data_IF_069549640162
#
_entry.id   IF_069549640162
#
_cell.length_a   1.000
_cell.length_b   1.000
_cell.length_c   1.000
_cell.angle_alpha   90.00
_cell.angle_beta   90.00
_cell.angle_gamma   90.00
#
_symmetry.space_group_name_H-M   'P 1'
#
loop_
_entity.id
_entity.type
_entity.pdbx_description
1 polymer ?
#
# COMPACT_ATOMS: atom_id res chain seq x y z
N UNK A 1 9.40 -19.12 -21.17
CA UNK A 1 8.85 -20.02 -19.76
C UNK A 1 7.94 -18.70 -19.74
N UNK A 2 6.93 -18.88 -19.42
CA UNK A 2 5.93 -17.99 -18.56
C UNK A 2 6.20 -18.07 -17.11
N UNK A 3 6.17 -16.70 -16.22
CA UNK A 3 6.64 -16.89 -15.10
C UNK A 3 5.12 -17.43 -14.30
N UNK A 4 5.46 -18.19 -12.99
CA UNK A 4 4.14 -18.67 -11.93
C UNK A 4 3.61 -17.71 -11.25
N UNK A 5 4.77 -16.68 -10.83
CA UNK A 5 4.34 -15.69 -9.79
C UNK A 5 4.73 -14.69 -10.62
N UNK A 6 4.60 -13.35 -10.10
CA UNK A 6 4.96 -11.98 -10.08
C UNK A 6 4.73 -11.34 -8.99
N UNK A 7 5.73 -11.28 -8.42
CA UNK A 7 5.77 -10.39 -7.10
C UNK A 7 5.87 -8.55 -7.82
N UNK A 8 5.25 -8.14 -6.87
CA UNK A 8 5.41 -6.53 -7.02
C UNK A 8 5.59 -6.14 -5.77
N UNK A 9 6.80 -5.14 -5.98
CA UNK A 9 6.97 -4.20 -5.01
C UNK A 9 7.08 -2.75 -5.00
N UNK A 10 7.47 -1.70 -4.33
CA UNK A 10 7.43 -0.61 -4.35
C UNK A 10 6.41 -0.05 -5.80
N UNK A 11 5.40 -0.69 -5.93
CA UNK A 11 4.31 0.04 -7.32
C UNK A 11 4.21 1.70 -6.98
N UNK A 12 4.08 1.88 -5.93
CA UNK A 12 3.85 3.54 -5.86
C UNK A 12 5.08 4.26 -6.32
N UNK A 13 6.25 4.12 -6.30
CA UNK A 13 7.30 4.65 -6.39
C UNK A 13 8.31 4.28 -7.73
N UNK A 14 8.06 3.38 -8.19
CA UNK A 14 8.82 3.09 -9.62
C UNK A 14 7.97 2.16 -10.61
N UNK A 15 6.92 1.90 -10.69
CA UNK A 15 6.15 1.14 -11.49
C UNK A 15 5.03 1.83 -11.99
N UNK A 16 4.38 2.86 -11.12
CA UNK A 16 2.96 3.57 -11.20
C UNK A 16 1.78 2.47 -11.26
N UNK A 17 0.88 2.66 -12.26
CA UNK A 17 -0.44 1.96 -12.36
C UNK A 17 -0.23 0.81 -13.55
N UNK A 18 0.48 1.28 -14.45
CA UNK A 18 0.10 0.45 -15.65
C UNK A 18 0.51 -1.04 -15.60
N UNK A 19 1.61 -1.55 -14.79
CA UNK A 19 1.96 -2.38 -14.87
C UNK A 19 1.37 -3.71 -14.48
N UNK A 20 0.60 -3.37 -13.12
CA UNK A 20 -0.98 -3.96 -12.59
C UNK A 20 -1.70 -4.03 -13.40
N UNK A 21 -1.87 -2.87 -14.20
CA UNK A 21 -2.69 -2.91 -15.22
C UNK A 21 -2.60 -4.04 -16.28
N UNK A 22 -1.74 -4.45 -16.81
CA UNK A 22 -1.13 -4.89 -17.94
C UNK A 22 -0.74 -6.67 -17.11
N UNK A 23 -0.85 -6.92 -16.17
CA UNK A 23 -0.66 -7.79 -15.70
C UNK A 23 -1.88 -9.08 -15.60
N UNK A 24 -3.23 -8.35 -16.23
CA UNK A 24 -4.22 -8.93 -16.64
C UNK A 24 -4.56 -10.18 -17.40
N UNK A 25 -3.15 -10.24 -18.57
CA UNK A 25 -3.14 -11.20 -19.52
C UNK A 25 -2.22 -12.28 -18.66
N UNK A 26 -1.65 -12.51 -17.61
CA UNK A 26 -1.24 -13.43 -17.13
C UNK A 26 -1.89 -14.30 -16.38
N UNK A 27 -1.70 -15.69 -16.37
CA UNK A 27 -2.55 -16.66 -15.11
C UNK A 27 -1.53 -17.06 -14.18
N UNK A 28 -0.49 -16.09 -14.09
CA UNK A 28 0.51 -16.16 -12.92
C UNK A 28 -0.15 -16.05 -11.83
N UNK A 29 0.08 -16.18 -10.71
CA UNK A 29 -0.21 -15.64 -9.26
C UNK A 29 0.30 -14.25 -8.59
N UNK A 30 -0.13 -13.04 -8.60
CA UNK A 30 -0.01 -12.36 -8.44
C UNK A 30 0.45 -11.64 -6.67
N UNK A 31 1.44 -11.69 -6.26
CA UNK A 31 1.99 -10.75 -4.61
C UNK A 31 2.21 -9.86 -4.94
N UNK A 32 1.92 -8.93 -3.98
CA UNK A 32 2.20 -7.12 -3.63
C UNK A 32 2.27 -7.36 -2.19
N UNK A 33 4.00 -6.56 -2.49
CA UNK A 33 4.34 -6.48 -1.01
C UNK A 33 4.38 -5.37 -0.57
N UNK A 34 4.32 -4.74 0.96
CA UNK A 34 4.32 -3.19 1.27
C UNK A 34 5.24 -2.76 2.15
N UNK A 35 6.22 -2.32 1.43
CA UNK A 35 7.16 -2.15 1.86
C UNK A 35 7.50 -0.69 2.27
N UNK A 36 6.70 0.17 1.38
CA UNK A 36 6.52 1.43 1.80
C UNK A 36 5.43 2.21 2.17
N UNK A 37 5.20 2.75 3.56
CA UNK A 37 4.73 3.09 4.23
C UNK A 37 3.66 4.55 3.83
N UNK A 38 4.67 5.01 2.63
CA UNK A 38 3.42 5.69 1.49
C UNK A 38 2.27 5.76 1.12
N UNK A 39 2.32 4.11 1.00
CA UNK A 39 0.52 3.76 0.73
C UNK A 39 -0.57 4.03 1.53
N UNK A 40 0.45 4.59 2.96
CA UNK A 40 -0.65 4.50 4.35
C UNK A 40 -0.57 5.97 5.12
N UNK A 41 0.90 7.04 4.57
CA UNK A 41 0.81 7.89 5.17
C UNK A 41 1.20 9.25 3.65
N UNK A 42 1.04 10.06 3.70
CA UNK A 42 1.76 11.28 2.89
C UNK A 42 3.11 11.53 2.97
N UNK A 43 3.38 11.28 3.84
CA UNK A 43 4.99 11.98 3.67
C UNK A 43 5.98 10.80 4.59
N UNK A 44 5.90 9.28 3.77
CA UNK A 44 6.80 8.59 4.78
C UNK A 44 8.15 9.06 5.53
N UNK A 45 9.17 9.74 4.97
CA UNK A 45 10.04 9.61 5.83
C UNK A 45 9.91 11.08 6.78
N UNK A 46 8.79 11.29 7.24
CA UNK A 46 8.10 12.11 8.39
C UNK A 46 7.53 11.76 9.19
N UNK A 47 7.34 9.87 9.15
CA UNK A 47 6.62 9.75 9.88
C UNK A 47 7.44 8.52 11.27
N UNK A 48 7.05 9.18 12.90
CA UNK A 48 7.93 8.71 13.77
C UNK A 48 7.20 7.50 14.53
N UNK A 49 5.90 7.65 14.37
CA UNK A 49 5.26 6.52 15.11
C UNK A 49 4.07 5.94 14.21
N UNK A 50 4.02 4.57 14.46
CA UNK A 50 2.49 3.68 13.65
C UNK A 50 1.19 4.54 13.82
N UNK A 51 1.08 5.51 15.20
CA UNK A 51 -0.50 5.90 15.20
C UNK A 51 -0.62 7.50 15.03
N UNK A 52 0.49 7.87 14.08
CA UNK A 52 0.22 8.72 13.34
C UNK A 52 -0.60 8.56 11.94
N UNK A 53 -0.54 6.93 11.71
CA UNK A 53 -1.08 6.20 10.50
C UNK A 53 -2.49 6.07 10.56
N UNK A 54 -3.74 7.05 10.09
CA UNK A 54 -5.45 6.80 10.38
C UNK A 54 -5.70 5.75 9.45
N UNK A 55 -6.53 4.90 10.10
CA UNK A 55 -7.41 3.94 9.34
C UNK A 55 -8.62 4.04 9.90
N UNK A 56 -9.64 3.67 9.16
CA UNK A 56 -9.37 3.10 7.61
C UNK A 56 -9.21 4.28 6.85
N UNK A 57 -8.35 3.69 5.41
CA UNK A 57 -8.14 4.34 4.44
C UNK A 57 -9.36 5.28 3.42
N UNK A 58 -9.14 6.77 4.52
CA UNK A 58 -10.43 7.67 3.67
C UNK A 58 -9.65 8.85 3.81
N UNK A 59 -9.95 10.05 2.99
CA UNK A 59 -9.41 11.32 3.11
C UNK A 59 -9.68 11.88 3.72
N UNK A 60 -10.33 11.82 4.99
CA UNK A 60 -10.61 12.82 6.12
C UNK A 60 -9.56 12.10 7.09
N UNK A 61 -9.23 10.44 6.70
CA UNK A 61 -7.81 10.38 8.08
C UNK A 61 -6.88 10.38 7.40
N UNK A 62 -6.95 10.66 5.91
CA UNK A 62 -5.27 10.60 5.26
C UNK A 62 -4.78 12.10 5.46
N UNK A 63 -5.55 13.16 5.76
CA UNK A 63 -5.28 14.60 5.94
C UNK A 63 -5.13 14.49 7.51
N UNK A 64 -6.13 13.79 7.93
CA UNK A 64 -5.54 14.06 9.62
C UNK A 64 -4.35 13.30 10.17
N UNK A 65 -3.62 12.46 9.52
CA UNK A 65 -2.60 11.89 9.49
C UNK A 65 -1.15 12.88 9.83
N UNK A 66 -1.85 13.74 8.82
CA UNK A 66 -0.52 14.87 8.48
C UNK A 66 -0.93 16.36 8.65
N UNK A 67 -0.78 17.07 9.98
CA UNK A 67 -1.14 18.31 10.22
C UNK A 67 -0.77 19.54 9.64
N UNK A 68 -1.24 20.11 9.09
CA UNK A 68 -0.86 21.14 8.13
C UNK A 68 -1.65 22.18 8.08
N UNK A 69 -1.45 23.83 8.04
CA UNK A 69 -1.90 24.68 7.25
C UNK A 69 -1.72 25.52 6.45
N UNK A 70 -0.71 24.98 5.51
CA UNK A 70 -0.54 24.89 4.24
C UNK A 70 -1.54 24.61 3.37
N UNK A 71 -1.74 25.53 2.40
CA UNK A 71 -3.40 24.72 1.75
C UNK A 71 -2.37 24.09 0.31
N UNK A 72 -1.15 24.94 -0.24
CA UNK A 72 -0.70 23.83 -1.20
C UNK A 72 -0.29 22.17 -1.00
N UNK A 73 0.38 22.34 0.31
CA UNK A 73 1.00 20.84 1.29
C UNK A 73 -1.10 19.79 1.24
N UNK A 74 -1.77 20.52 1.85
CA UNK A 74 -3.33 20.07 1.64
C UNK A 74 -3.82 19.75 0.14
N UNK A 75 -3.42 20.57 -0.92
CA UNK A 75 -3.71 20.16 -2.47
C UNK A 75 -2.92 18.86 -2.53
N UNK A 76 -1.54 18.51 -2.34
CA UNK A 76 -0.67 17.82 -2.60
C UNK A 76 -0.98 16.19 -1.89
N UNK A 77 -0.96 16.59 -1.03
CA UNK A 77 -1.93 15.77 0.02
C UNK A 77 -2.90 14.75 -0.66
N UNK A 78 -3.73 15.40 -0.99
CA UNK A 78 -5.26 15.25 -1.21
C UNK A 78 -4.85 14.47 -3.01
N UNK A 79 -4.29 15.28 -3.45
CA UNK A 79 -3.89 14.41 -4.73
C UNK A 79 -3.38 13.55 -4.68
N UNK A 80 -2.11 12.86 -4.00
CA UNK A 80 -1.53 11.61 -3.62
C UNK A 80 -2.85 10.80 -3.38
N UNK A 81 -3.83 11.09 -2.24
CA UNK A 81 -4.84 10.10 -1.78
C UNK A 81 -5.19 9.61 -3.09
N UNK A 82 -5.95 10.52 -4.10
CA UNK A 82 -6.43 9.86 -4.79
C UNK A 82 -5.60 8.88 -6.05
N UNK A 83 -4.44 9.42 -6.03
CA UNK A 83 -3.42 8.52 -6.53
C UNK A 83 -3.43 7.10 -6.18
N UNK A 84 -3.58 7.02 -4.92
CA UNK A 84 -3.63 5.77 -3.60
C UNK A 84 -4.76 5.11 -3.92
N UNK A 85 -6.14 5.98 -3.81
CA UNK A 85 -7.41 5.26 -4.08
C UNK A 85 -7.10 4.54 -5.07
N UNK A 86 -6.48 4.90 -6.29
CA UNK A 86 -7.01 4.24 -8.31
C UNK A 86 -5.84 2.75 -7.62
N UNK A 87 -4.49 3.20 -7.12
CA UNK A 87 -3.65 2.08 -6.72
C UNK A 87 -4.33 0.63 -6.32
N UNK A 88 -4.89 1.31 -4.96
CA UNK A 88 -6.17 0.40 -3.88
C UNK A 88 -7.03 -0.18 -4.57
N UNK A 89 -7.81 0.15 -5.31
CA UNK A 89 -8.62 -0.71 -6.40
C UNK A 89 -8.12 -1.29 -7.56
N UNK A 90 -7.06 -1.35 -8.29
CA UNK A 90 -6.34 -2.39 -8.86
C UNK A 90 -5.60 -3.56 -7.96
N UNK A 91 -5.10 -2.68 -7.25
CA UNK A 91 -4.48 -4.12 -6.08
C UNK A 91 -5.42 -4.83 -5.52
N UNK A 92 -6.70 -4.41 -4.96
CA UNK A 92 -7.41 -5.43 -4.42
C UNK A 92 -8.06 -6.32 -5.50
N UNK A 93 -8.11 -6.00 -6.83
CA UNK A 93 -8.77 -6.35 -7.78
C UNK A 93 -7.80 -7.98 -8.29
N UNK A 94 -7.12 -7.73 -8.32
CA UNK A 94 -6.01 -8.29 -9.19
C UNK A 94 -4.56 -8.98 -8.17
N UNK A 95 -4.45 -8.74 -6.57
CA UNK A 95 -3.37 -9.30 -6.21
C UNK A 95 -3.99 -10.62 -5.36
N UNK A 96 -3.42 -11.90 -5.23
CA UNK A 96 -4.17 -12.92 -4.91
C UNK A 96 -3.59 -13.11 -3.36
N UNK A 97 -2.58 -12.61 -3.15
CA UNK A 97 -1.47 -12.57 -2.03
C UNK A 97 -1.26 -10.92 -1.23
N UNK A 98 -1.21 -10.24 -0.12
CA UNK A 98 -0.68 -9.46 0.43
C UNK A 98 0.56 -9.53 1.14
N UNK A 99 1.74 -9.59 1.55
CA UNK A 99 2.36 -9.47 1.80
C UNK A 99 3.20 -7.99 2.50
N UNK A 100 3.44 -8.49 3.92
CA UNK A 100 3.36 -7.02 4.83
C UNK A 100 4.92 -7.61 5.71
N UNK A 101 6.11 -6.57 5.97
CA UNK A 101 6.83 -7.27 6.87
C UNK A 101 7.17 -7.33 8.18
N UNK A 102 6.13 -6.93 8.86
CA UNK A 102 5.86 -7.26 10.35
C UNK A 102 4.44 -7.53 10.35
N UNK A 103 3.86 -7.82 11.86
CA UNK A 103 2.62 -8.28 12.37
C UNK A 103 1.58 -7.13 12.29
N UNK A 104 2.52 -5.82 12.85
CA UNK A 104 1.21 -4.67 13.09
C UNK A 104 1.09 -3.88 12.05
N UNK A 105 1.75 -4.22 10.61
CA UNK A 105 1.36 -3.63 9.63
C UNK A 105 -0.11 -4.73 9.12
N UNK A 106 -0.23 -5.94 9.02
CA UNK A 106 -1.48 -7.04 8.92
C UNK A 106 -2.92 -6.01 9.35
N UNK A 107 -2.90 -5.19 10.74
CA UNK A 107 -4.13 -5.02 10.60
C UNK A 107 -4.42 -3.41 9.93
N UNK A 108 -3.01 -2.47 9.66
CA UNK A 108 -3.12 -1.22 8.77
C UNK A 108 -3.89 -1.74 7.46
N UNK A 109 -3.25 -3.16 6.98
CA UNK A 109 -3.43 -3.42 5.61
C UNK A 109 -5.30 -3.64 5.66
N UNK A 110 -5.27 -4.47 6.65
CA UNK A 110 -6.76 -4.49 6.70
C UNK A 110 -7.62 -3.82 6.69
N UNK A 111 -7.53 -3.09 7.91
CA UNK A 111 -8.40 -1.79 7.54
C UNK A 111 -8.59 -0.83 6.59
N UNK A 112 -7.21 -0.52 5.93
CA UNK A 112 -7.00 0.42 5.23
C UNK A 112 -7.48 0.08 3.99
N UNK A 113 -7.36 -1.29 3.44
CA UNK A 113 -7.98 -2.03 2.06
C UNK A 113 -8.76 -3.14 2.16
N UNK A 114 -9.52 -3.30 3.24
CA UNK A 114 -10.61 -4.15 3.30
C UNK A 114 -10.27 -5.30 2.66
N UNK A 115 -8.70 -6.15 3.17
CA UNK A 115 -8.42 -6.80 2.79
C UNK A 115 -8.61 -8.10 3.86
N UNK A 116 -9.49 -9.57 4.07
CA UNK A 116 -9.21 -10.23 4.41
C UNK A 116 -7.95 -10.68 5.32
N UNK A 117 -7.91 -10.94 6.18
CA UNK A 117 -6.41 -11.17 6.92
C UNK A 117 -5.92 -12.75 6.63
N UNK A 118 -6.75 -13.43 5.98
CA UNK A 118 -6.00 -14.72 5.43
C UNK A 118 -5.04 -14.59 4.06
N UNK A 119 -5.38 -13.59 3.51
CA UNK A 119 -4.65 -13.14 2.26
C UNK A 119 -3.72 -11.97 2.71
N UNK A 120 -3.58 -11.62 4.09
CA UNK A 120 -2.30 -10.84 4.36
C UNK A 120 -1.06 -11.83 5.21
N UNK A 121 0.17 -12.20 4.90
CA UNK A 121 0.85 -12.68 5.01
C UNK A 121 1.96 -12.21 5.91
N UNK A 122 2.44 -12.19 6.90
CA UNK A 122 3.77 -10.98 7.19
C UNK A 122 5.20 -12.17 6.44
N UNK A 123 6.20 -11.70 6.07
CA UNK A 123 7.02 -12.05 4.99
C UNK A 123 8.16 -10.78 5.88
N UNK A 124 8.67 -11.48 7.11
CA UNK A 124 9.69 -10.67 7.48
C UNK A 124 10.95 -10.69 6.97
N UNK A 125 11.42 -9.34 6.89
CA UNK A 125 12.78 -9.69 5.98
C UNK A 125 13.79 -10.71 7.13
N UNK A 126 14.30 -11.25 6.64
CA UNK A 126 15.32 -12.36 7.09
C UNK A 126 16.01 -11.46 8.57
N UNK A 127 15.57 -11.65 9.90
CA UNK A 127 16.81 -11.66 10.66
C UNK A 127 17.64 -12.81 10.42
N UNK A 128 18.98 -12.39 10.21
CA UNK A 128 20.06 -13.20 10.27
C UNK A 128 20.65 -13.29 11.98
N UNK A 129 19.98 -14.19 12.56
CA UNK A 129 20.60 -14.45 14.18
C UNK A 129 22.37 -14.37 13.88
#
# INVERSE_FOLDING_TARGET
MKPDLIRYNSVMRYLGRAPIRISKHTSAKKWMMFHDLGYFYPFPSQLTSEHQIKTPFTLKHFLASYQTNNPLKKLAITGKYFSLLLIKKQLEKRMDTFLVPSDFMKDIVHKSYHIDNEKIVTFPHFIQD
#
